data_IF_278991561145
#
_entry.id   IF_278991561145
#
_cell.length_a   1.000
_cell.length_b   1.000
_cell.length_c   1.000
_cell.angle_alpha   90.00
_cell.angle_beta   90.00
_cell.angle_gamma   90.00
#
_symmetry.space_group_name_H-M   'P 1'
#
loop_
_entity.id
_entity.type
_entity.pdbx_description
1 polymer ?
#
# COMPACT_ATOMS: atom_id res chain seq x y z
N UNK A 1 10.65 10.16 19.67
CA UNK A 1 10.05 10.04 21.11
C UNK A 1 8.84 10.50 21.01
N UNK A 2 8.09 9.69 21.32
CA UNK A 2 6.12 9.83 21.12
C UNK A 2 5.71 11.20 21.65
N UNK A 3 5.21 12.01 20.49
CA UNK A 3 4.11 12.53 21.15
C UNK A 3 3.62 13.22 22.90
N UNK A 4 4.01 13.91 23.76
CA UNK A 4 3.80 13.37 25.36
C UNK A 4 2.45 13.74 25.39
N UNK A 5 1.24 14.40 24.55
CA UNK A 5 0.45 14.35 24.60
C UNK A 5 -0.65 13.11 23.78
N UNK A 6 0.43 12.71 23.17
CA UNK A 6 -0.53 11.17 22.54
C UNK A 6 -0.91 10.37 23.86
N UNK A 7 -2.13 9.85 23.89
CA UNK A 7 -2.17 8.35 24.48
C UNK A 7 -3.30 7.67 23.99
N UNK A 8 -2.92 6.16 23.65
CA UNK A 8 -3.92 5.46 23.43
C UNK A 8 -5.03 4.64 23.52
N UNK A 9 -5.53 5.23 24.78
CA UNK A 9 -6.41 5.06 25.47
C UNK A 9 -7.85 5.98 25.16
N UNK A 10 -7.54 6.98 24.57
CA UNK A 10 -7.91 8.00 23.95
C UNK A 10 -8.54 8.00 22.30
N UNK A 11 -8.11 6.62 21.54
CA UNK A 11 -7.95 6.39 20.40
C UNK A 11 -9.64 6.16 20.05
N UNK A 12 -10.20 6.66 19.16
CA UNK A 12 -11.92 7.00 18.80
C UNK A 12 -11.47 5.79 17.78
N UNK A 13 -10.65 4.70 17.11
CA UNK A 13 -10.62 4.03 15.64
C UNK A 13 -10.35 3.03 16.19
N UNK A 14 -10.50 1.53 15.48
CA UNK A 14 -10.30 0.27 15.72
C UNK A 14 -9.21 0.14 14.65
N UNK A 15 -9.10 0.96 13.89
CA UNK A 15 -8.17 0.84 12.73
C UNK A 15 -7.66 2.09 12.07
N UNK A 16 -6.68 2.41 11.62
CA UNK A 16 -5.65 3.26 10.63
C UNK A 16 -5.27 2.85 9.35
N UNK A 17 -6.55 2.84 8.22
CA UNK A 17 -5.73 2.41 7.05
C UNK A 17 -5.82 3.24 6.47
N UNK A 18 -4.13 3.11 5.74
CA UNK A 18 -3.81 3.90 4.55
C UNK A 18 -4.28 3.46 3.22
N UNK A 19 -4.72 4.53 2.49
CA UNK A 19 -5.45 4.26 1.14
C UNK A 19 -4.41 5.53 0.11
N UNK A 20 -3.87 4.96 -0.84
CA UNK A 20 -3.04 5.80 -1.18
C UNK A 20 -3.35 4.77 -3.07
N UNK A 21 -2.95 5.43 -4.25
CA UNK A 21 -2.78 5.24 -5.35
C UNK A 21 -1.80 4.09 -5.58
N UNK A 22 -1.87 3.20 -6.13
CA UNK A 22 -1.45 1.73 -6.51
C UNK A 22 -0.07 2.52 -7.53
N UNK A 23 0.54 3.38 -7.35
CA UNK A 23 2.14 4.23 -8.34
C UNK A 23 2.91 4.40 -7.34
N UNK A 24 3.94 5.44 -8.34
CA UNK A 24 5.07 5.28 -7.54
C UNK A 24 5.14 6.69 -6.36
N UNK A 25 4.07 7.35 -6.74
CA UNK A 25 3.63 8.03 -6.19
C UNK A 25 3.12 8.52 -4.62
N UNK A 26 2.06 7.73 -5.22
CA UNK A 26 1.12 6.46 -3.92
C UNK A 26 1.73 5.99 -2.72
N UNK A 27 2.71 5.23 -3.31
CA UNK A 27 4.11 4.78 -2.82
C UNK A 27 5.07 5.91 -1.58
N UNK A 28 5.12 6.93 -2.29
CA UNK A 28 6.22 7.54 -1.36
C UNK A 28 4.97 8.36 -0.06
N UNK A 29 3.92 8.75 -0.48
CA UNK A 29 2.67 9.47 0.41
C UNK A 29 2.76 8.34 1.11
N UNK A 30 2.34 6.81 1.01
CA UNK A 30 2.37 5.87 2.06
C UNK A 30 3.61 6.13 2.98
N UNK A 31 4.55 5.93 2.36
CA UNK A 31 5.97 5.91 3.12
C UNK A 31 6.11 7.17 4.23
N UNK A 32 5.91 8.57 3.68
CA UNK A 32 5.67 9.60 4.35
C UNK A 32 4.93 9.35 5.58
N UNK A 33 3.55 9.10 5.24
CA UNK A 33 2.67 8.87 6.38
C UNK A 33 2.94 7.82 7.71
N UNK A 34 3.51 6.85 6.93
CA UNK A 34 4.12 5.72 7.68
C UNK A 34 5.19 6.52 8.79
N UNK A 35 6.52 7.00 7.85
CA UNK A 35 7.00 7.73 8.99
C UNK A 35 6.97 8.78 9.91
N UNK A 36 6.10 9.89 9.80
CA UNK A 36 4.84 10.44 10.37
C UNK A 36 4.80 9.70 11.60
N UNK A 37 4.15 8.49 11.44
CA UNK A 37 3.51 7.86 12.47
C UNK A 37 4.27 6.91 13.42
N UNK A 38 5.53 6.99 12.92
CA UNK A 38 6.23 5.63 13.46
C UNK A 38 7.31 7.17 14.20
N UNK A 39 7.64 8.26 13.86
CA UNK A 39 8.14 8.91 14.63
C UNK A 39 7.40 9.77 15.89
N UNK A 40 6.16 10.24 15.65
CA UNK A 40 4.91 10.52 16.58
C UNK A 40 4.15 10.01 17.09
N UNK A 41 3.72 8.94 16.70
CA UNK A 41 2.63 7.94 17.55
C UNK A 41 2.91 6.38 17.13
N UNK A 42 4.66 6.02 17.57
CA UNK A 42 4.82 4.73 16.98
C UNK A 42 3.90 3.51 18.20
N UNK A 43 3.58 4.16 19.17
CA UNK A 43 2.31 3.31 19.85
C UNK A 43 1.37 2.54 18.86
N UNK A 44 0.34 3.38 18.08
CA UNK A 44 -0.35 2.83 17.23
C UNK A 44 0.14 1.73 16.13
N UNK A 45 1.50 1.95 15.16
CA UNK A 45 2.24 0.52 15.04
C UNK A 45 1.88 -0.84 15.51
N UNK A 46 2.87 -0.44 17.11
CA UNK A 46 3.43 -1.77 17.75
C UNK A 46 2.20 -2.75 18.12
N UNK A 47 1.12 -1.30 18.70
CA UNK A 47 -0.64 -2.10 19.02
C UNK A 47 -0.94 -2.44 17.88
N UNK A 48 -0.62 -2.35 16.80
CA UNK A 48 -0.89 -3.19 15.23
C UNK A 48 -2.61 -2.16 14.86
N UNK A 49 -2.70 -1.06 15.24
CA UNK A 49 -3.54 -0.04 14.44
C UNK A 49 -3.85 0.22 13.38
N UNK A 50 -2.47 0.25 12.84
CA UNK A 50 -2.37 0.71 11.32
C UNK A 50 -2.31 -0.28 10.40
N UNK A 51 -3.02 -0.30 9.17
CA UNK A 51 -3.00 -1.17 8.34
C UNK A 51 -2.96 -0.57 6.86
N UNK A 52 -2.12 -0.73 5.69
CA UNK A 52 -2.12 -0.27 4.70
C UNK A 52 -3.36 -1.07 3.68
N UNK A 53 -4.40 0.05 2.97
CA UNK A 53 -5.08 -0.69 2.19
C UNK A 53 -4.71 -1.07 0.64
N UNK A 54 -4.88 -2.43 0.38
CA UNK A 54 -4.24 -2.93 -0.96
C UNK A 54 -5.72 -2.80 -1.82
N UNK A 55 -4.78 -1.29 -3.04
CA UNK A 55 -5.56 -1.78 -4.40
C UNK A 55 -5.74 -2.23 -5.36
N UNK A 56 -6.61 -2.75 -6.42
CA UNK A 56 -6.24 -3.58 -7.28
C UNK A 56 -5.50 -2.50 -8.54
N UNK A 57 -4.71 -3.63 -9.14
CA UNK A 57 -3.94 -3.12 -10.18
C UNK A 57 -4.45 -3.38 -11.66
N UNK A 58 -5.74 -3.92 -11.65
CA UNK A 58 -6.21 -4.48 -12.98
C UNK A 58 -8.23 -5.09 -12.59
N UNK A 59 -8.46 -3.99 -13.22
CA UNK A 59 -10.10 -4.68 -13.50
C UNK A 59 -10.24 -5.41 -14.79
N UNK A 60 -11.10 -6.35 -14.47
CA UNK A 60 -11.61 -7.60 -15.58
C UNK A 60 -12.73 -7.85 -15.42
N UNK A 61 -13.63 -6.81 -16.47
CA UNK A 61 -14.94 -7.16 -16.47
C UNK A 61 -15.70 -7.94 -17.35
N UNK A 62 -16.24 -8.99 -17.17
CA UNK A 62 -16.73 -9.72 -17.77
C UNK A 62 -18.62 -9.62 -18.28
N UNK A 63 -19.17 -10.18 -18.73
CA UNK A 63 -20.56 -9.82 -18.89
C UNK A 63 -21.57 -9.81 -17.48
N UNK A 64 -21.18 -10.98 -17.07
CA UNK A 64 -21.65 -11.78 -15.34
C UNK A 64 -20.76 -11.25 -14.39
N UNK A 65 -19.52 -10.66 -14.30
CA UNK A 65 -19.10 -11.07 -13.07
C UNK A 65 -17.59 -9.60 -13.27
N UNK A 66 -17.02 -8.67 -12.38
CA UNK A 66 -16.07 -8.33 -12.61
C UNK A 66 -15.19 -8.73 -11.66
N UNK A 67 -13.62 -8.81 -11.80
CA UNK A 67 -12.75 -9.62 -11.30
C UNK A 67 -11.79 -8.41 -10.98
N UNK A 68 -11.08 -8.56 -9.75
CA UNK A 68 -9.96 -7.49 -9.14
C UNK A 68 -8.66 -8.47 -9.41
N UNK A 69 -7.58 -8.18 -9.83
CA UNK A 69 -6.17 -8.41 -9.50
C UNK A 69 -5.46 -7.60 -8.97
N UNK A 70 -4.90 -8.08 -8.06
CA UNK A 70 -3.67 -7.10 -7.06
C UNK A 70 -2.04 -7.70 -7.63
N UNK A 71 -2.06 -8.39 -8.47
CA UNK A 71 -0.69 -8.89 -9.31
C UNK A 71 -0.85 -9.81 -10.16
N UNK A 72 -0.02 -9.59 -11.14
CA UNK A 72 -0.05 -10.22 -12.34
C UNK A 72 -0.31 -11.76 -12.65
N UNK A 73 0.17 -12.43 -11.52
CA UNK A 73 -0.26 -13.72 -11.55
C UNK A 73 -1.55 -14.10 -11.02
N UNK A 74 -2.09 -12.80 -10.77
CA UNK A 74 -4.02 -13.18 -10.08
C UNK A 74 -4.64 -12.87 -11.64
N UNK A 75 -4.12 -11.77 -12.16
CA UNK A 75 -4.27 -11.53 -13.28
C UNK A 75 -4.45 -12.68 -14.53
N UNK A 76 -3.41 -13.47 -14.49
CA UNK A 76 -3.22 -14.75 -15.52
C UNK A 76 -4.21 -15.64 -14.87
N UNK A 77 -4.26 -16.07 -13.98
CA UNK A 77 -5.14 -16.92 -13.21
C UNK A 77 -6.63 -16.48 -13.26
N UNK A 78 -6.87 -15.42 -13.56
CA UNK A 78 -8.41 -14.74 -13.72
C UNK A 78 -8.89 -14.68 -15.16
N UNK A 79 -7.84 -14.80 -16.00
CA UNK A 79 -7.73 -14.90 -17.94
C UNK A 79 -7.89 -16.13 -18.14
N UNK A 80 -7.02 -17.40 -17.51
CA UNK A 80 -7.33 -18.42 -17.71
C UNK A 80 -8.36 -18.92 -17.26
N UNK A 81 -9.26 -18.66 -16.18
CA UNK A 81 -10.73 -18.74 -15.93
C UNK A 81 -12.00 -18.73 -16.84
N UNK A 82 -11.33 -17.17 -17.45
CA UNK A 82 -12.63 -16.64 -18.13
C UNK A 82 -12.29 -17.33 -19.61
N UNK A 83 -11.48 -17.67 -19.63
CA UNK A 83 -11.43 -18.63 -20.79
C UNK A 83 -11.55 -17.37 -22.25
N UNK A 84 -12.57 -18.14 -23.29
CA UNK A 84 -13.01 -17.77 -24.33
C UNK A 84 -13.94 -16.50 -24.34
N UNK A 85 -14.60 -16.46 -23.21
CA UNK A 85 -15.27 -15.35 -23.12
C UNK A 85 -15.00 -14.06 -23.42
N UNK A 86 -15.83 -13.01 -24.26
CA UNK A 86 -15.55 -11.68 -23.72
C UNK A 86 -15.42 -10.69 -22.35
N UNK A 87 -13.95 -10.31 -22.50
CA UNK A 87 -13.87 -9.40 -21.28
C UNK A 87 -13.03 -7.82 -21.70
N UNK A 88 -13.23 -6.98 -20.90
CA UNK A 88 -12.29 -6.00 -21.26
C UNK A 88 -11.50 -6.00 -19.74
N UNK A 89 -9.87 -5.20 -20.36
CA UNK A 89 -9.61 -5.08 -18.71
C UNK A 89 -9.15 -3.89 -18.62
N UNK A 90 -9.14 -2.98 -17.46
CA UNK A 90 -8.87 -1.87 -17.23
C UNK A 90 -7.43 -1.83 -16.10
N UNK A 91 -6.72 -0.91 -16.38
CA UNK A 91 -5.53 -0.59 -15.27
C UNK A 91 -6.20 0.23 -14.23
N UNK A 92 -6.43 -0.06 -12.95
CA UNK A 92 -6.59 0.84 -12.57
C UNK A 92 -5.34 2.10 -11.88
N UNK A 93 -5.34 3.16 -11.74
CA UNK A 93 -3.93 4.02 -11.60
C UNK A 93 -4.34 4.78 -10.52
N UNK A 94 -5.20 5.74 -10.67
CA UNK A 94 -5.75 6.39 -8.98
C UNK A 94 -6.97 6.27 -8.36
N UNK A 95 -6.95 6.46 -6.91
CA UNK A 95 -8.33 6.77 -6.68
C UNK A 95 -9.41 7.03 -6.71
N UNK A 96 -9.26 7.99 -7.61
CA UNK A 96 -10.28 9.29 -7.85
C UNK A 96 -10.95 8.68 -9.69
N UNK A 97 -10.16 7.34 -10.44
CA UNK A 97 -10.81 6.82 -11.36
C UNK A 97 -11.43 5.76 -10.75
N UNK A 98 -11.86 5.46 -10.18
CA UNK A 98 -12.45 4.08 -9.43
C UNK A 98 -13.56 4.53 -8.96
N UNK A 99 -14.94 3.61 -9.42
CA UNK A 99 -16.24 3.99 -8.96
C UNK A 99 -16.63 3.98 -7.57
N UNK A 100 -17.62 4.47 -7.23
CA UNK A 100 -18.02 4.00 -5.94
C UNK A 100 -18.38 2.61 -4.87
N UNK A 101 -18.68 1.65 -6.44
CA UNK A 101 -19.17 0.09 -5.76
C UNK A 101 -17.60 -0.54 -6.30
N UNK A 102 -16.88 -0.24 -6.84
CA UNK A 102 -15.54 -0.65 -7.07
C UNK A 102 -14.52 -0.27 -5.85
N UNK A 103 -14.95 1.21 -4.92
CA UNK A 103 -13.64 1.54 -4.04
C UNK A 103 -14.90 0.97 -2.65
N UNK A 104 -16.06 0.40 -2.60
CA UNK A 104 -16.69 -0.51 -1.76
C UNK A 104 -16.09 -2.26 -1.93
N UNK A 105 -16.47 -2.41 -2.54
CA UNK A 105 -15.43 -4.19 -3.04
C UNK A 105 -14.46 -4.25 -2.41
N UNK A 106 -13.20 -3.54 -3.25
CA UNK A 106 -11.52 -3.24 -3.25
C UNK A 106 -11.37 -3.03 -1.70
N UNK A 107 -11.80 -1.90 -1.41
CA UNK A 107 -11.13 -1.23 -0.13
C UNK A 107 -12.06 -0.58 0.86
N UNK A 108 -13.50 -0.74 1.04
CA UNK A 108 -13.93 -0.37 2.06
C UNK A 108 -14.73 -1.47 3.14
N UNK A 109 -15.47 -2.47 2.40
CA UNK A 109 -15.88 -2.95 2.52
C UNK A 109 -15.47 -4.59 3.67
N UNK A 110 -15.49 -4.60 4.94
CA UNK A 110 -14.51 -5.55 5.56
C UNK A 110 -14.34 -6.85 4.97
N UNK A 111 -15.69 -7.16 4.39
CA UNK A 111 -15.41 -8.80 3.87
C UNK A 111 -15.17 -9.13 2.63
N UNK A 112 -14.19 -8.03 1.62
CA UNK A 112 -13.61 -8.30 0.25
C UNK A 112 -12.87 -7.47 0.77
N UNK A 113 -12.17 -6.52 0.97
CA UNK A 113 -10.91 -5.84 1.19
C UNK A 113 -9.56 -6.68 1.88
N UNK A 114 -8.67 -6.01 1.06
CA UNK A 114 -7.45 -6.51 1.45
C UNK A 114 -6.71 -5.41 2.25
N UNK A 115 -6.44 -6.08 3.80
CA UNK A 115 -5.64 -4.83 4.89
C UNK A 115 -4.66 -5.71 4.78
N UNK A 116 -3.48 -5.04 5.39
CA UNK A 116 -1.75 -5.51 5.55
C UNK A 116 -1.50 -4.77 6.28
N UNK A 117 -1.11 -5.16 7.42
CA UNK A 117 -1.39 -4.80 8.79
C UNK A 117 0.34 -4.63 8.78
N UNK A 118 0.59 -3.19 9.32
CA UNK A 118 2.00 -2.69 9.07
C UNK A 118 2.36 -2.97 10.89
N UNK A 119 3.52 -3.91 10.84
CA UNK A 119 4.06 -4.52 11.63
C UNK A 119 5.45 -3.97 11.95
N UNK A 120 6.28 -3.00 13.09
CA UNK A 120 7.58 -3.03 13.26
C UNK A 120 8.45 -4.28 13.76
N UNK A 121 8.42 -5.32 12.60
CA UNK A 121 9.11 -6.54 12.47
C UNK A 121 10.96 -5.98 13.38
N UNK A 122 11.58 -5.04 13.05
CA UNK A 122 12.56 -4.54 14.04
C UNK A 122 12.87 -2.92 13.84
N UNK A 123 12.34 -2.35 15.19
CA UNK A 123 12.30 -1.19 15.10
C UNK A 123 13.90 -0.31 15.20
N UNK A 124 14.90 -0.87 15.22
CA UNK A 124 16.02 -0.37 15.07
C UNK A 124 15.96 -0.22 13.33
N UNK A 125 16.03 -1.74 13.27
CA UNK A 125 16.02 -1.32 11.38
C UNK A 125 15.12 -0.65 10.55
N UNK A 126 14.32 -0.49 11.08
CA UNK A 126 13.11 0.39 10.43
C UNK A 126 13.10 1.99 10.66
N UNK A 127 14.19 2.12 11.89
CA UNK A 127 14.74 3.48 12.29
C UNK A 127 15.66 3.91 11.47
N UNK A 128 16.65 3.11 11.51
CA UNK A 128 17.87 3.15 10.19
C UNK A 128 17.36 3.10 9.17
N UNK A 129 16.67 1.99 8.65
CA UNK A 129 15.87 2.95 6.75
C UNK A 129 15.58 4.13 6.89
N UNK A 130 14.68 4.36 7.58
CA UNK A 130 13.94 5.48 7.72
C UNK A 130 14.84 6.76 7.74
N UNK A 131 15.79 7.10 8.29
CA UNK A 131 16.60 7.82 8.83
C UNK A 131 17.77 7.87 7.12
N UNK A 132 18.21 6.87 6.73
CA UNK A 132 18.72 6.77 5.34
C UNK A 132 18.06 6.97 4.25
N UNK A 133 16.93 6.90 3.80
CA UNK A 133 16.08 6.77 2.97
C UNK A 133 15.70 8.59 3.12
N UNK A 134 15.04 9.18 3.89
CA UNK A 134 14.37 10.30 4.48
C UNK A 134 15.32 11.29 5.30
N UNK A 135 16.43 10.90 6.14
CA UNK A 135 17.21 11.94 6.75
C UNK A 135 18.09 12.68 5.72
N UNK A 136 19.19 13.60 6.01
CA UNK A 136 20.31 14.15 5.61
C UNK A 136 21.28 13.31 4.84
N UNK A 137 21.33 12.26 5.15
CA UNK A 137 22.45 11.39 5.10
C UNK A 137 22.53 11.08 2.99
N UNK A 138 22.60 11.93 2.31
CA UNK A 138 22.53 12.00 0.60
C UNK A 138 23.64 10.83 -0.37
N UNK A 139 24.40 10.59 0.50
CA UNK A 139 25.53 9.90 0.09
C UNK A 139 25.11 8.22 0.39
N UNK A 140 24.96 8.06 1.49
CA UNK A 140 24.61 6.77 2.17
C UNK A 140 22.88 6.55 1.60
N UNK A 141 22.45 7.26 1.27
CA UNK A 141 20.97 6.71 0.21
C UNK A 141 20.96 6.58 -0.95
N UNK A 142 22.21 7.02 -1.99
CA UNK A 142 22.83 6.43 -2.85
C UNK A 142 23.36 5.66 -3.21
N UNK A 143 23.97 5.25 -2.03
CA UNK A 143 24.32 4.36 -2.25
C UNK A 143 23.69 2.60 -2.19
N UNK A 144 22.80 3.29 -1.15
CA UNK A 144 21.70 2.35 -0.72
C UNK A 144 20.67 1.47 -2.16
N UNK A 145 20.80 2.89 -2.69
CA UNK A 145 20.09 2.68 -4.02
C UNK A 145 20.38 2.38 -5.32
N UNK A 146 22.08 2.09 -5.32
CA UNK A 146 23.04 1.60 -6.01
C UNK A 146 23.19 0.27 -5.66
N UNK A 147 23.04 -0.24 -4.60
CA UNK A 147 22.97 -1.69 -4.35
C UNK A 147 21.57 -2.47 -4.00
N UNK A 148 20.51 -1.84 -4.13
CA UNK A 148 19.55 -2.24 -3.92
C UNK A 148 18.20 -2.26 -4.92
N UNK A 149 18.54 -0.92 -5.50
CA UNK A 149 17.72 -0.42 -6.84
C UNK A 149 16.96 -1.09 -7.65
N UNK A 150 17.86 -2.65 -8.35
CA UNK A 150 17.89 -3.44 -9.32
C UNK A 150 16.56 -4.41 -8.97
N UNK A 151 16.46 -4.68 -7.47
CA UNK A 151 15.61 -5.33 -7.00
C UNK A 151 14.07 -5.02 -6.96
N UNK A 152 13.90 -3.38 -7.34
CA UNK A 152 12.93 -3.05 -7.71
C UNK A 152 12.39 -2.49 -8.68
N UNK A 153 13.23 -2.49 -9.60
CA UNK A 153 13.29 -2.20 -11.32
C UNK A 153 11.64 -2.53 -11.93
N UNK A 154 11.23 -4.05 -11.45
CA UNK A 154 9.48 -4.47 -11.74
C UNK A 154 8.69 -3.25 -11.35
N UNK A 155 8.80 -2.79 -10.08
CA UNK A 155 7.65 -1.94 -9.51
C UNK A 155 8.30 -0.27 -9.95
N UNK A 156 8.90 -0.20 -10.87
CA UNK A 156 9.06 1.12 -11.41
C UNK A 156 7.81 0.94 -12.43
N UNK A 157 7.01 2.17 -12.51
CA UNK A 157 6.24 2.71 -13.55
C UNK A 157 6.69 3.37 -14.69
N UNK A 158 7.78 2.68 -15.32
CA UNK A 158 8.48 3.54 -16.29
C UNK A 158 7.45 4.03 -17.88
N UNK A 159 5.98 4.35 -17.20
CA UNK A 159 5.76 4.97 -18.66
C UNK A 159 5.59 6.85 -18.87
#
# INVERSE_FOLDING_TARGET
KELATFNIDNLRYNKIVICTDADVDGYQIRTLVLTMLYRLTPTLINEGYVYIAESPLYEITTKDHTYFAYTEPEKAAFLKEIGDKKYTIQRSKGLGENDPEMMWLTTMNPESRRLIKVLPTDVEETARVFDLLLGDNLAGRKEHIAQHGAEYLDDLDVS
#
